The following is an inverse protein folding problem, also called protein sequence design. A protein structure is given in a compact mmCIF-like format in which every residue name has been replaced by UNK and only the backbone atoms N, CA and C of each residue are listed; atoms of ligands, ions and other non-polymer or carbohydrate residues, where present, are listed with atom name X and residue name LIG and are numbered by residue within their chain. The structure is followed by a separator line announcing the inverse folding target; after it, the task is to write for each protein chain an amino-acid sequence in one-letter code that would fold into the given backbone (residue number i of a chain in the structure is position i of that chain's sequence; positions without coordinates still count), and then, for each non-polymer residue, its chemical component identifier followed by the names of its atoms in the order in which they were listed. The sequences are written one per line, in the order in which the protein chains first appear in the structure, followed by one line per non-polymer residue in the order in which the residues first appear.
data_IF_541351816781
#
_entry.id   IF_541351816781
#
_cell.length_a   1.000
_cell.length_b   1.000
_cell.length_c   1.000
_cell.angle_alpha   90.00
_cell.angle_beta   90.00
_cell.angle_gamma   90.00
#
_symmetry.space_group_name_H-M   'P 1'
#
loop_
_entity.id
_entity.type
_entity.pdbx_description
1 polymer ?
#
# COMPACT_ATOMS: atom_id res chain seq x y z
N UNK A 1 32.81 26.01 13.18
CA UNK A 1 32.01 25.35 13.99
C UNK A 1 30.47 26.15 13.41
N UNK A 2 29.38 25.60 13.01
CA UNK A 2 28.31 26.38 12.96
C UNK A 2 27.50 25.13 12.29
N UNK A 3 26.27 25.24 13.32
CA UNK A 3 25.06 24.53 12.70
C UNK A 3 24.74 22.83 12.64
N UNK A 4 25.05 22.21 13.80
CA UNK A 4 24.22 20.86 13.76
C UNK A 4 22.89 21.24 14.08
N UNK A 5 22.33 21.19 13.27
CA UNK A 5 20.79 20.91 13.70
C UNK A 5 20.25 20.91 12.53
N UNK A 6 20.21 19.54 11.14
CA UNK A 6 19.86 19.33 10.45
C UNK A 6 18.94 18.33 11.18
N UNK A 7 18.03 17.98 11.84
CA UNK A 7 17.02 17.26 12.42
C UNK A 7 16.28 16.13 11.27
N UNK A 8 16.79 15.46 11.51
CA UNK A 8 16.36 14.02 10.31
C UNK A 8 14.88 14.39 11.13
N UNK A 9 14.06 15.02 9.75
CA UNK A 9 12.86 15.08 10.13
C UNK A 9 12.15 13.50 10.09
N UNK A 10 11.51 13.20 11.39
CA UNK A 10 10.65 11.62 11.38
C UNK A 10 9.84 11.44 10.41
N UNK A 11 9.52 10.22 9.72
CA UNK A 11 8.95 10.39 8.70
C UNK A 11 7.03 10.56 8.97
N UNK A 12 6.90 10.47 10.11
CA UNK A 12 5.34 10.53 10.77
C UNK A 12 5.18 12.29 10.63
N UNK A 13 6.24 12.81 10.95
CA UNK A 13 6.46 14.76 10.52
C UNK A 13 6.25 14.79 9.10
N UNK A 14 7.02 14.66 8.28
CA UNK A 14 6.74 14.38 7.19
C UNK A 14 5.62 14.34 5.96
N UNK A 15 5.37 13.12 6.91
CA UNK A 15 3.94 12.69 6.16
C UNK A 15 2.36 13.64 6.17
N UNK A 16 2.94 13.70 7.95
CA UNK A 16 1.55 14.81 8.37
C UNK A 16 1.56 16.62 7.66
N UNK A 17 2.76 16.75 7.23
CA UNK A 17 3.03 18.22 6.82
C UNK A 17 2.92 17.94 4.94
N UNK A 18 3.57 16.67 4.50
CA UNK A 18 3.41 16.84 2.92
C UNK A 18 2.38 15.87 2.38
N UNK A 19 1.58 14.88 3.12
CA UNK A 19 0.87 14.73 2.51
C UNK A 19 -0.91 14.41 2.86
N UNK A 20 -0.60 14.03 4.48
CA UNK A 20 -1.80 14.14 5.14
C UNK A 20 -2.74 15.66 5.32
N UNK A 21 -1.71 16.67 5.05
CA UNK A 21 -2.83 17.99 5.07
C UNK A 21 -3.86 18.14 4.15
N UNK A 22 -3.42 17.28 2.94
CA UNK A 22 -4.32 17.17 1.55
C UNK A 22 -4.90 15.91 1.40
N UNK A 23 -4.88 14.77 2.01
CA UNK A 23 -5.32 13.31 1.89
C UNK A 23 -6.68 13.36 2.82
N UNK A 24 -7.23 13.03 2.41
CA UNK A 24 -8.87 12.27 3.27
C UNK A 24 -8.54 10.87 3.78
N UNK A 25 -8.84 10.82 5.51
CA UNK A 25 -9.40 10.18 5.99
C UNK A 25 -10.60 9.53 5.58
N UNK A 26 -10.28 8.12 5.06
CA UNK A 26 -11.50 7.01 5.26
C UNK A 26 -12.33 6.66 6.80
N UNK A 27 -13.08 6.86 6.91
CA UNK A 27 -13.54 6.36 8.41
C UNK A 27 -14.17 4.66 8.16
N UNK A 28 -13.82 4.20 8.22
CA UNK A 28 -13.83 2.85 8.86
C UNK A 28 -12.77 1.65 9.71
N UNK A 29 -13.57 0.86 10.16
CA UNK A 29 -12.58 -0.52 10.75
C UNK A 29 -12.82 -1.38 9.74
N UNK A 30 -11.30 -1.73 9.70
CA UNK A 30 -10.53 -2.45 8.67
C UNK A 30 -10.10 -3.69 9.12
N UNK A 31 -10.33 -4.99 8.47
CA UNK A 31 -9.46 -5.96 8.82
C UNK A 31 -7.73 -5.54 9.32
N UNK A 32 -6.91 -6.49 10.06
CA UNK A 32 -5.19 -5.79 10.35
C UNK A 32 -5.05 -6.74 9.27
N UNK A 33 -3.38 -6.27 8.95
CA UNK A 33 -3.06 -7.17 7.87
C UNK A 33 -1.57 -8.10 8.34
N UNK A 34 -1.92 -9.26 7.92
CA UNK A 34 -1.08 -9.89 8.51
C UNK A 34 0.25 -10.70 7.78
N UNK A 35 0.73 -10.67 8.24
CA UNK A 35 2.44 -11.24 7.93
C UNK A 35 3.19 -12.20 8.31
N UNK A 36 3.84 -12.91 8.10
CA UNK A 36 5.01 -13.90 8.64
C UNK A 36 6.09 -13.20 9.23
N UNK A 37 6.59 -13.48 10.79
CA UNK A 37 7.76 -12.74 10.68
C UNK A 37 8.45 -14.01 11.65
N UNK A 38 10.45 -14.01 11.28
CA UNK A 38 10.42 -15.32 11.74
C UNK A 38 9.60 -16.78 11.85
N UNK A 39 8.41 -17.30 10.87
CA UNK A 39 7.71 -17.84 10.63
C UNK A 39 6.32 -17.93 11.71
N UNK A 40 6.48 -17.07 12.80
CA UNK A 40 5.50 -16.51 13.42
C UNK A 40 4.19 -15.73 12.67
N UNK A 41 3.26 -16.01 12.64
CA UNK A 41 2.08 -14.96 12.11
C UNK A 41 1.92 -13.66 13.26
N UNK A 42 1.80 -12.89 12.65
CA UNK A 42 1.79 -11.45 13.30
C UNK A 42 0.42 -10.38 12.39
N UNK A 43 -0.24 -9.91 13.12
CA UNK A 43 -1.33 -8.89 12.94
C UNK A 43 -1.10 -7.64 13.39
N UNK A 44 -1.05 -6.87 12.17
CA UNK A 44 -1.18 -5.40 12.21
C UNK A 44 -2.26 -4.73 11.99
N UNK A 45 -2.47 -4.00 13.19
CA UNK A 45 -4.04 -3.74 13.70
C UNK A 45 -3.95 -2.18 12.61
N UNK A 46 -4.58 -2.00 11.24
CA UNK A 46 -4.92 -0.74 10.94
C UNK A 46 -5.42 0.12 11.86
N UNK A 47 -4.90 1.57 11.96
CA UNK A 47 -4.88 2.42 12.97
C UNK A 47 -6.11 4.07 11.95
N UNK A 48 -5.30 3.98 11.00
CA UNK A 48 -5.90 4.87 9.85
C UNK A 48 -6.06 4.26 8.35
N UNK A 49 -6.75 5.03 7.83
CA UNK A 49 -6.53 5.41 6.08
C UNK A 49 -6.75 6.49 5.17
N UNK A 50 -5.52 6.96 4.73
CA UNK A 50 -5.99 8.09 4.00
C UNK A 50 -5.40 7.87 2.20
N UNK A 51 -6.78 8.64 1.93
CA UNK A 51 -6.62 8.67 -0.09
C UNK A 51 -5.93 9.77 0.19
N UNK A 52 -4.88 9.72 -0.90
CA UNK A 52 -3.78 10.88 -1.46
C UNK A 52 -4.27 11.89 -2.31
N UNK A 53 -4.83 13.23 -2.41
CA UNK A 53 -5.09 13.97 -3.42
C UNK A 53 -3.73 14.68 -4.25
N UNK A 54 -4.10 15.15 -5.88
CA UNK A 54 -3.25 15.57 -6.46
C UNK A 54 -2.19 14.37 -7.08
N UNK A 55 -1.50 14.40 -7.25
CA UNK A 55 0.30 13.91 -7.94
C UNK A 55 -0.22 12.51 -7.57
N UNK A 56 -0.81 11.74 -6.65
CA UNK A 56 -0.83 10.79 -6.38
C UNK A 56 -1.95 9.96 -6.04
N UNK A 57 -2.95 11.00 -6.51
CA UNK A 57 -4.79 10.35 -7.13
C UNK A 57 -3.97 8.61 -7.10
N UNK A 58 -4.62 8.29 -6.56
CA UNK A 58 -5.36 6.48 -6.42
C UNK A 58 -4.36 6.01 -5.76
N UNK A 59 -3.75 6.63 -5.07
CA UNK A 59 -2.70 6.27 -3.76
C UNK A 59 -3.46 6.00 -2.46
N UNK A 60 -3.10 4.93 -1.49
CA UNK A 60 -3.66 5.61 -0.10
C UNK A 60 -2.44 5.16 0.81
N UNK A 61 -2.51 5.75 2.19
CA UNK A 61 -1.89 5.75 2.69
C UNK A 61 -2.31 4.63 4.22
N UNK A 62 -1.86 3.60 4.82
CA UNK A 62 -2.29 2.71 5.32
C UNK A 62 -1.38 2.81 6.85
N UNK A 63 -1.85 3.28 7.55
CA UNK A 63 -1.25 3.55 8.99
C UNK A 63 -1.42 2.52 9.85
N UNK A 64 -0.69 1.22 10.16
CA UNK A 64 -0.66 0.49 11.13
C UNK A 64 -0.08 0.37 12.58
N UNK A 65 -0.86 -0.24 13.54
CA UNK A 65 -0.04 -0.54 14.89
C UNK A 65 1.47 -1.63 14.75
N UNK A 66 2.49 -1.13 15.40
CA UNK A 66 3.40 -1.94 15.15
C UNK A 66 3.62 -2.78 16.35
N UNK A 67 3.56 -4.15 16.37
CA UNK A 67 3.85 -5.19 17.20
C UNK A 67 4.56 -4.98 18.28
N UNK A 68 6.06 -4.55 17.53
CA UNK A 68 7.20 -4.44 17.88
C UNK A 68 7.28 -2.77 18.87
N UNK A 69 6.19 -2.33 18.91
CA UNK A 69 5.85 -1.07 19.54
C UNK A 69 7.05 0.04 19.34
N UNK A 70 8.07 0.15 18.61
CA UNK A 70 9.08 1.04 18.33
C UNK A 70 9.30 0.46 17.08
N UNK A 71 9.15 1.26 15.83
CA UNK A 71 8.44 2.34 16.05
C UNK A 71 6.86 2.31 16.26
N UNK A 72 6.32 3.16 16.75
CA UNK A 72 4.64 2.73 17.29
C UNK A 72 3.89 2.61 16.42
N UNK A 73 3.50 3.06 14.86
CA UNK A 73 3.27 3.07 13.87
C UNK A 73 4.44 2.44 12.91
N UNK A 74 3.73 1.97 11.81
CA UNK A 74 4.03 1.77 10.28
C UNK A 74 3.63 2.18 9.27
N UNK A 75 3.80 2.46 8.21
CA UNK A 75 3.03 3.54 7.10
C UNK A 75 3.69 2.35 5.88
N UNK A 76 2.60 2.19 4.98
CA UNK A 76 2.03 1.62 3.71
C UNK A 76 1.90 2.57 2.65
N UNK A 77 2.39 2.66 1.88
CA UNK A 77 1.72 3.06 0.80
C UNK A 77 1.23 2.13 -0.15
N UNK A 78 -0.06 2.22 -0.53
CA UNK A 78 -0.62 1.49 -1.21
C UNK A 78 -1.53 1.73 -3.03
N UNK A 79 -1.32 0.84 -3.64
CA UNK A 79 -2.17 1.57 -5.41
C UNK A 79 -3.29 0.42 -5.42
N UNK A 80 -3.92 0.43 -5.80
CA UNK A 80 -5.38 -0.35 -5.79
C UNK A 80 -4.69 -0.91 -7.70
N UNK A 81 -4.89 -2.54 -7.70
CA UNK A 81 -4.77 -3.18 -8.91
C UNK A 81 -5.68 -3.47 -9.55
N UNK A 82 -7.09 -4.24 -9.14
CA UNK A 82 -8.32 -4.33 -9.28
C UNK A 82 -9.25 -4.04 -8.65
N UNK A 83 -10.28 -3.24 -8.80
CA UNK A 83 -11.94 -2.70 -8.11
C UNK A 83 -12.68 -4.29 -7.13
N UNK A 84 -12.52 -5.08 -7.93
CA UNK A 84 -12.57 -6.59 -7.39
C UNK A 84 -11.62 -7.34 -7.64
N UNK A 85 -11.30 -8.60 -6.63
CA UNK A 85 -10.53 -9.26 -6.26
C UNK A 85 -11.18 -10.67 -6.66
N UNK A 86 -10.45 -11.62 -7.39
CA UNK A 86 -10.32 -12.68 -7.18
C UNK A 86 -8.95 -13.53 -7.31
N UNK A 87 -8.85 -15.13 -6.98
CA UNK A 87 -7.79 -15.84 -6.85
C UNK A 87 -6.98 -15.45 -8.14
N UNK A 88 -7.83 -15.63 -9.17
CA UNK A 88 -7.10 -15.73 -10.41
C UNK A 88 -6.32 -14.26 -10.34
N UNK A 89 -7.12 -13.03 -10.38
CA UNK A 89 -6.46 -12.11 -9.81
C UNK A 89 -4.47 -11.56 -8.85
N UNK A 90 -5.20 -12.49 -7.59
CA UNK A 90 -4.23 -12.53 -6.79
C UNK A 90 -2.73 -13.31 -7.45
N UNK A 91 -3.00 -14.66 -8.40
CA UNK A 91 -2.62 -15.39 -8.88
C UNK A 91 -1.43 -14.59 -9.63
N UNK A 92 -1.58 -14.13 -10.82
CA UNK A 92 -1.60 -12.98 -11.51
C UNK A 92 -0.37 -11.94 -11.44
N UNK A 93 -1.00 -11.29 -9.68
CA UNK A 93 -0.18 -10.21 -9.25
C UNK A 93 1.44 -10.90 -8.23
N UNK A 94 1.24 -12.48 -7.95
CA UNK A 94 1.64 -12.88 -6.98
C UNK A 94 3.05 -12.90 -7.17
N UNK A 95 3.59 -13.34 -8.20
CA UNK A 95 5.22 -13.50 -8.60
C UNK A 95 5.55 -11.70 -8.43
N UNK A 96 5.39 -11.16 -9.18
CA UNK A 96 5.75 -9.94 -9.09
C UNK A 96 6.25 -9.31 -7.70
N UNK A 97 4.72 -9.40 -6.94
CA UNK A 97 4.75 -8.91 -5.69
C UNK A 97 6.32 -9.59 -5.01
N UNK A 98 6.51 -10.64 -4.75
CA UNK A 98 6.73 -11.77 -4.12
C UNK A 98 8.12 -11.27 -4.53
N UNK A 99 8.76 -11.09 -5.77
CA UNK A 99 10.00 -10.73 -5.69
C UNK A 99 10.21 -9.07 -5.54
N UNK A 100 9.76 -7.85 -5.27
CA UNK A 100 9.83 -6.95 -5.16
C UNK A 100 9.42 -6.38 -3.67
N UNK A 101 8.99 -7.80 -2.71
CA UNK A 101 8.93 -7.88 -1.71
C UNK A 101 7.77 -6.78 -1.18
N UNK A 102 6.47 -6.51 -2.18
CA UNK A 102 5.12 -6.24 -2.21
C UNK A 102 4.37 -7.22 -1.00
N UNK A 103 3.62 -6.27 -0.42
CA UNK A 103 2.41 -7.25 0.26
C UNK A 103 1.20 -6.83 -0.75
N UNK A 104 -0.04 -8.00 -0.84
CA UNK A 104 -1.15 -8.27 -1.66
C UNK A 104 -1.75 -7.86 -0.08
N UNK A 105 -3.25 -7.43 -0.48
CA UNK A 105 -4.05 -7.41 0.33
C UNK A 105 -5.48 -7.21 -0.29
N UNK A 106 -6.42 -8.22 0.17
CA UNK A 106 -7.91 -7.89 -0.37
C UNK A 106 -8.64 -6.91 0.77
N UNK A 107 -9.35 -6.26 0.47
CA UNK A 107 -10.09 -5.25 1.44
C UNK A 107 -10.73 -4.36 0.42
N UNK A 108 -12.07 -3.92 1.48
CA UNK A 108 -12.98 -2.50 1.18
C UNK A 108 -12.87 -1.76 1.68
N UNK A 109 -12.71 -0.58 0.40
CA UNK A 109 -11.97 0.44 1.43
C UNK A 109 -13.05 1.49 1.83
N UNK A 110 -14.79 1.09 1.63
CA UNK A 110 -15.85 1.33 1.60
C UNK A 110 -16.85 0.29 1.83
N UNK A 111 -16.65 -0.49 2.78
CA UNK A 111 -17.46 -1.51 3.10
C UNK A 111 -18.70 -1.69 2.36
N UNK A 112 -19.65 -0.17 2.82
CA UNK A 112 -21.19 -0.22 2.11
C UNK A 112 -20.79 -0.87 0.46
N UNK A 113 -20.01 -0.47 -0.41
CA UNK A 113 -20.34 -1.28 -1.28
C UNK A 113 -19.92 -2.52 -2.06
N UNK A 114 -19.91 -3.16 -1.15
CA UNK A 114 -19.75 -4.89 -0.87
C UNK A 114 -18.46 -5.20 -1.92
N UNK A 115 -17.78 -4.48 -2.59
CA UNK A 115 -16.43 -4.55 -3.50
C UNK A 115 -15.46 -4.45 -2.65
N UNK A 116 -14.63 -6.22 -3.00
CA UNK A 116 -13.26 -6.12 -1.94
C UNK A 116 -12.45 -6.04 -3.45
N UNK A 117 -11.41 -4.99 -3.00
CA UNK A 117 -10.52 -4.79 -4.05
C UNK A 117 -9.06 -5.42 -4.03
N UNK A 118 -8.34 -5.50 -4.78
CA UNK A 118 -6.69 -6.05 -4.88
C UNK A 118 -6.13 -5.27 -4.48
N UNK A 119 -5.41 -4.57 -3.84
CA UNK A 119 -4.10 -3.55 -3.01
C UNK A 119 -3.00 -4.27 -3.08
N UNK A 120 -2.01 -3.70 -3.74
CA UNK A 120 -0.40 -3.61 -3.91
C UNK A 120 -0.01 -2.80 -2.54
N UNK A 121 1.24 -3.21 -1.68
CA UNK A 121 1.46 -2.41 -0.89
C UNK A 121 3.01 -2.38 -0.29
N UNK A 122 3.72 -1.26 -0.05
CA UNK A 122 4.74 -1.81 0.15
C UNK A 122 4.97 -0.54 1.58
N UNK A 123 6.23 -0.83 2.58
CA UNK A 123 6.48 -0.11 3.27
C UNK A 123 6.88 0.54 3.31
N UNK A 124 7.39 2.00 4.38
CA UNK A 124 8.14 3.26 3.68
C UNK A 124 8.40 3.49 5.23
N UNK A 125 9.80 3.29 5.22
CA UNK A 125 10.80 3.28 6.19
C UNK A 125 10.71 4.58 6.86
N UNK A 126 11.61 5.46 5.38
CA UNK A 126 11.93 6.30 5.41
C UNK A 126 11.48 7.60 4.53
N UNK A 127 11.33 8.79 4.76
CA UNK A 127 11.00 9.61 3.42
C UNK A 127 11.45 9.59 2.20
N UNK A 128 13.05 9.22 1.82
CA UNK A 128 13.96 9.58 0.98
C UNK A 128 13.25 8.15 0.19
N UNK A 129 12.69 7.38 0.48
CA UNK A 129 12.01 6.00 -0.23
C UNK A 129 10.47 6.36 -1.11
N UNK A 130 9.83 7.04 -0.81
CA UNK A 130 8.80 7.25 -0.87
C UNK A 130 8.59 7.29 -2.68
N UNK A 131 9.50 8.02 -3.23
CA UNK A 131 9.77 8.36 -4.78
C UNK A 131 10.09 6.48 -5.26
N UNK A 132 10.94 6.34 -4.99
CA UNK A 132 11.07 5.04 -4.98
C UNK A 132 9.64 3.78 -5.26
N UNK A 133 9.40 3.99 -4.16
CA UNK A 133 8.19 3.19 -3.58
C UNK A 133 7.00 3.68 -4.62
N UNK A 134 6.76 4.78 -5.02
CA UNK A 134 5.52 5.63 -5.89
C UNK A 134 5.86 4.79 -6.88
N UNK A 135 6.83 4.50 -7.88
CA UNK A 135 7.56 4.48 -9.10
C UNK A 135 7.53 2.67 -9.18
N UNK A 136 7.81 2.20 -7.89
CA UNK A 136 7.44 0.62 -8.36
C UNK A 136 6.04 0.58 -8.18
N UNK A 137 5.12 0.51 -7.37
CA UNK A 137 3.76 0.62 -7.13
C UNK A 137 3.35 0.80 -8.47
N UNK A 138 3.55 2.16 -9.19
CA UNK A 138 2.99 2.51 -10.65
C UNK A 138 3.38 1.79 -11.67
N UNK A 139 4.90 1.14 -11.45
CA UNK A 139 5.41 -0.05 -12.42
C UNK A 139 4.21 -1.08 -12.40
N UNK A 140 4.15 -1.41 -11.06
CA UNK A 140 3.66 -2.49 -10.60
C UNK A 140 1.96 -2.66 -11.63
N UNK A 141 1.32 -1.82 -11.43
CA UNK A 141 0.02 -1.20 -11.79
C UNK A 141 -0.05 -1.85 -13.27
N UNK A 142 1.05 -0.83 -13.92
CA UNK A 142 0.78 -1.18 -15.59
C UNK A 142 1.18 -2.15 -16.06
N UNK A 143 2.33 -3.46 -15.88
CA UNK A 143 2.42 -4.16 -16.20
C UNK A 143 1.54 -5.60 -15.49
N UNK A 144 0.72 -5.40 -14.58
CA UNK A 144 -0.43 -5.66 -14.13
C UNK A 144 -1.42 -5.92 -14.87
N UNK A 145 -2.02 -4.84 -15.38
CA UNK A 145 -2.80 -4.39 -16.26
C UNK A 145 -2.34 -5.25 -17.79
N UNK A 146 -1.52 -4.15 -18.55
CA UNK A 146 -0.86 -5.57 -19.47
C UNK A 146 -0.67 -7.11 -19.13
N UNK A 147 -1.07 -7.64 -18.31
CA UNK A 147 -0.76 -8.78 -18.22
C UNK A 147 -2.60 -9.46 -18.40
N UNK A 148 -3.20 -8.28 -17.68
CA UNK A 148 -5.23 -8.79 -17.32
C UNK A 148 -5.38 -8.60 -19.19
N UNK A 149 -5.52 -7.63 -19.63
CA UNK A 149 -5.44 -7.30 -21.08
C UNK A 149 -4.46 -8.76 -21.87
N UNK A 150 -3.68 -9.28 -21.77
CA UNK A 150 -2.99 -10.37 -22.37
C UNK A 150 -4.03 -11.48 -22.29
N UNK A 151 -4.53 -11.66 -21.15
CA UNK A 151 -5.07 -12.57 -20.60
C UNK A 151 -6.64 -12.69 -21.17
N UNK A 152 -7.76 -11.52 -21.17
CA UNK A 152 -8.42 -10.99 -22.06
C UNK A 152 -8.63 -11.55 -23.26
N UNK A 153 -7.10 -11.15 -24.41
CA UNK A 153 -7.30 -11.97 -25.62
C UNK A 153 -6.97 -13.04 -25.57
N UNK A 154 -6.51 -14.10 -25.08
CA UNK A 154 -6.06 -15.28 -25.06
C UNK A 154 -7.47 -15.91 -24.42
N UNK A 155 -8.38 -15.78 -24.03
CA UNK A 155 -9.99 -15.81 -23.48
C UNK A 155 -10.67 -16.04 -24.92
N UNK A 156 -10.63 -14.75 -25.31
CA UNK A 156 -11.51 -14.38 -26.51
C UNK A 156 -11.09 -15.12 -27.77
N UNK A 157 -9.90 -15.75 -28.03
CA UNK A 157 -9.32 -16.65 -28.68
C UNK A 157 -9.46 -18.24 -28.67
N UNK A 158 -10.31 -18.74 -27.24
CA UNK A 158 -10.46 -19.81 -27.54
C UNK A 158 -11.96 -20.24 -27.15
#
# INVERSE_FOLDING_TARGET
MDSDNDIKENLQDYLKKAIFKDAKRIKNKYPPISEKVNGISKSLKIKDIHEIGGNLNNFIIITTKNYVKNPKFRYFLAIMLASQSSDLLVNLAKEYSKKNNLKLIQFSLHPQHFRVGLFSLKEIENKDDLTEVVNLLKEFRILYRKNLDNLGKLIEHV
#
